data_IF_429701961811
#
_entry.id   IF_429701961811
#
_cell.length_a   1.000
_cell.length_b   1.000
_cell.length_c   1.000
_cell.angle_alpha   90.00
_cell.angle_beta   90.00
_cell.angle_gamma   90.00
#
_symmetry.space_group_name_H-M   'P 1'
#
loop_
_entity.id
_entity.type
_entity.pdbx_description
1 polymer ?
#
# COMPACT_ATOMS: atom_id res chain seq x y z
N UNK A 1 -21.94 -28.13 26.19
CA UNK A 1 -21.28 -27.39 26.95
C UNK A 1 -20.09 -26.12 26.15
N UNK A 2 -19.16 -27.79 26.19
CA UNK A 2 -17.59 -27.40 25.40
C UNK A 2 -18.28 -26.92 23.67
N UNK A 3 -18.97 -27.06 23.27
CA UNK A 3 -19.19 -27.15 21.79
C UNK A 3 -19.36 -25.71 21.41
N UNK A 4 -20.29 -25.32 22.59
CA UNK A 4 -20.70 -24.17 22.11
C UNK A 4 -19.36 -22.93 22.71
N UNK A 5 -18.30 -23.10 23.82
CA UNK A 5 -17.52 -22.58 23.69
C UNK A 5 -16.65 -22.10 22.70
N UNK A 6 -16.24 -23.30 22.31
CA UNK A 6 -15.29 -23.44 20.94
C UNK A 6 -15.82 -22.72 19.77
N UNK A 7 -17.07 -22.80 19.53
CA UNK A 7 -17.49 -22.20 18.47
C UNK A 7 -17.93 -20.54 18.58
N UNK A 8 -18.07 -20.10 20.16
CA UNK A 8 -18.09 -18.51 20.28
C UNK A 8 -16.56 -18.16 20.49
N UNK A 9 -15.52 -19.00 20.46
CA UNK A 9 -14.27 -18.63 20.69
C UNK A 9 -13.33 -18.66 18.71
N UNK A 10 -14.18 -19.34 18.07
CA UNK A 10 -14.04 -19.13 16.40
C UNK A 10 -14.61 -18.19 15.86
N UNK A 11 -15.96 -17.83 16.33
CA UNK A 11 -16.96 -16.29 15.75
C UNK A 11 -15.62 -14.89 16.53
N UNK A 12 -15.06 -14.95 17.55
CA UNK A 12 -14.45 -13.98 18.15
C UNK A 12 -13.27 -13.82 17.14
N UNK A 13 -12.45 -14.66 17.21
CA UNK A 13 -11.31 -14.93 16.50
C UNK A 13 -11.79 -14.44 15.06
N UNK A 14 -12.84 -15.08 14.32
CA UNK A 14 -13.02 -14.65 13.07
C UNK A 14 -13.09 -13.35 13.19
N UNK A 15 -14.33 -12.41 14.24
CA UNK A 15 -14.55 -11.04 14.56
C UNK A 15 -13.55 -10.37 14.87
N UNK A 16 -12.40 -10.62 15.84
CA UNK A 16 -11.25 -9.54 15.88
C UNK A 16 -10.03 -10.02 14.34
N UNK A 17 -10.07 -10.97 13.94
CA UNK A 17 -9.16 -10.96 12.77
C UNK A 17 -10.25 -9.75 11.72
N UNK A 18 -11.24 -9.92 11.13
CA UNK A 18 -12.12 -9.59 10.38
C UNK A 18 -12.32 -7.59 10.85
N UNK A 19 -11.94 -7.09 12.23
CA UNK A 19 -12.08 -6.05 12.86
C UNK A 19 -10.55 -5.45 12.83
N UNK A 20 -9.50 -6.51 12.82
CA UNK A 20 -8.14 -5.90 12.60
C UNK A 20 -7.98 -5.76 11.17
N UNK A 21 -8.71 -6.59 9.96
CA UNK A 21 -8.12 -6.42 8.77
C UNK A 21 -8.73 -5.14 8.01
N UNK A 22 -10.25 -4.47 9.15
CA UNK A 22 -10.57 -3.67 8.76
C UNK A 22 -10.42 -1.94 9.27
N UNK A 23 -9.40 -2.23 10.70
CA UNK A 23 -8.17 -1.36 11.20
C UNK A 23 -7.60 -0.82 9.82
N UNK A 24 -7.02 -1.90 9.20
CA UNK A 24 -5.62 -2.24 8.59
C UNK A 24 -6.03 -1.42 7.42
N UNK A 25 -7.10 -1.54 7.04
CA UNK A 25 -7.82 -1.91 5.13
C UNK A 25 -8.35 -0.03 5.73
N UNK A 26 -9.03 0.47 6.75
CA UNK A 26 -9.01 2.00 6.96
C UNK A 26 -8.09 2.96 6.93
N UNK A 27 -6.74 2.53 7.80
CA UNK A 27 -5.69 3.04 7.98
C UNK A 27 -4.97 3.55 6.48
N UNK A 28 -4.87 2.08 5.63
CA UNK A 28 -4.24 2.08 4.28
C UNK A 28 -5.20 3.01 3.32
N UNK A 29 -6.81 2.70 3.44
CA UNK A 29 -7.37 4.00 2.49
C UNK A 29 -6.67 5.19 2.59
N UNK A 30 -7.06 6.02 3.77
CA UNK A 30 -6.16 6.98 4.03
C UNK A 30 -4.95 7.08 3.73
N UNK A 31 -4.02 6.48 4.14
CA UNK A 31 -2.94 6.78 3.24
C UNK A 31 -3.04 6.29 1.61
N UNK A 32 -3.70 5.68 1.07
CA UNK A 32 -4.02 5.51 -0.71
C UNK A 32 -4.50 6.79 -0.98
N UNK A 33 -5.78 7.43 -0.22
CA UNK A 33 -5.74 8.71 -0.63
C UNK A 33 -4.94 9.73 -0.87
N UNK A 34 -4.52 10.03 0.58
CA UNK A 34 -3.37 11.03 0.71
C UNK A 34 -2.65 10.65 -0.42
N UNK A 35 -1.73 9.66 -1.25
CA UNK A 35 -0.87 9.23 -1.53
C UNK A 35 -1.31 9.23 -3.23
N UNK A 36 -2.28 9.00 -3.35
CA UNK A 36 -3.43 9.64 -4.98
C UNK A 36 -3.58 10.91 -4.71
N UNK A 37 -4.03 11.82 -4.10
CA UNK A 37 -3.63 13.17 -3.74
C UNK A 37 -2.71 13.91 -4.66
N UNK A 38 -1.69 13.50 -3.64
CA UNK A 38 0.21 13.84 -3.56
C UNK A 38 0.43 13.82 -4.95
N UNK A 39 0.43 12.08 -5.46
CA UNK A 39 0.39 11.75 -6.74
C UNK A 39 -0.10 12.21 -7.94
N UNK A 40 -1.20 13.04 -7.77
CA UNK A 40 -2.58 13.77 -8.58
C UNK A 40 -1.33 15.29 -8.78
N UNK A 41 -1.24 16.04 -7.66
CA UNK A 41 -0.73 17.39 -7.60
C UNK A 41 1.05 17.64 -8.11
N UNK A 42 1.64 16.34 -7.99
CA UNK A 42 2.98 16.76 -8.39
C UNK A 42 3.13 15.98 -9.85
N UNK A 43 1.70 15.17 -10.55
CA UNK A 43 2.52 15.10 -11.91
C UNK A 43 1.50 15.94 -12.84
N UNK A 44 0.98 17.41 -12.05
CA UNK A 44 0.26 18.29 -12.89
C UNK A 44 1.27 19.20 -13.32
N UNK A 45 2.23 19.88 -13.16
CA UNK A 45 3.51 20.69 -13.42
C UNK A 45 4.10 19.70 -14.36
N UNK A 46 4.44 18.65 -14.45
CA UNK A 46 5.12 17.80 -15.53
C UNK A 46 4.51 17.96 -17.07
N UNK A 47 3.94 18.76 -17.44
CA UNK A 47 2.77 18.59 -18.93
C UNK A 47 3.42 18.15 -20.00
N UNK A 48 4.66 17.81 -20.01
CA UNK A 48 5.38 16.72 -20.95
C UNK A 48 4.96 15.10 -20.96
N UNK A 49 4.57 14.48 -21.13
CA UNK A 49 4.58 13.02 -20.85
C UNK A 49 4.02 12.57 -19.78
N UNK A 50 4.46 12.91 -19.02
CA UNK A 50 3.62 12.53 -17.14
C UNK A 50 2.27 12.34 -16.73
N UNK A 51 1.93 13.37 -18.00
CA UNK A 51 -0.01 13.51 -17.38
C UNK A 51 -0.55 12.59 -18.66
N UNK A 52 -0.02 11.63 -19.48
CA UNK A 52 -0.26 11.09 -20.50
C UNK A 52 -0.78 9.50 -20.03
N UNK A 53 -0.05 9.15 -19.03
CA UNK A 53 -0.39 7.71 -18.81
C UNK A 53 -1.04 7.70 -17.27
N UNK A 54 -1.51 9.01 -16.74
CA UNK A 54 -1.97 8.80 -14.91
C UNK A 54 -2.51 7.64 -14.53
N UNK A 55 -3.56 7.10 -15.57
CA UNK A 55 -4.14 5.92 -15.25
C UNK A 55 -3.43 5.07 -15.02
N UNK A 56 -2.40 4.33 -15.46
CA UNK A 56 -1.49 3.40 -14.97
C UNK A 56 -1.05 3.37 -13.76
N UNK A 57 -0.13 5.08 -13.75
CA UNK A 57 0.44 5.60 -12.35
C UNK A 57 -0.53 5.47 -11.13
N UNK A 58 -1.88 5.56 -11.28
CA UNK A 58 -2.74 5.32 -10.32
C UNK A 58 -2.98 3.72 -9.89
N UNK A 59 -3.23 3.08 -10.98
CA UNK A 59 -3.66 1.72 -10.99
C UNK A 59 -2.16 0.86 -10.23
N UNK A 60 -0.66 1.24 -10.88
CA UNK A 60 0.32 0.89 -10.18
C UNK A 60 0.47 1.17 -8.73
N UNK A 61 0.14 2.52 -8.27
CA UNK A 61 0.02 2.61 -7.01
C UNK A 61 -0.84 2.33 -6.04
N UNK A 62 -2.01 1.95 -6.58
CA UNK A 62 -3.43 1.63 -5.93
C UNK A 62 -3.30 -0.24 -5.98
N UNK A 63 -2.85 -0.90 -6.40
CA UNK A 63 -2.72 -2.44 -6.65
C UNK A 63 -1.46 -2.70 -6.32
N UNK A 64 0.02 -2.37 -6.25
CA UNK A 64 1.05 -2.69 -5.84
C UNK A 64 1.35 -3.66 -4.70
N UNK A 65 0.91 -2.90 -3.69
CA UNK A 65 0.77 -3.16 -1.90
C UNK A 65 -0.63 -4.11 -1.37
N UNK A 66 -1.52 -4.06 -2.11
CA UNK A 66 -2.59 -4.66 -1.64
C UNK A 66 -2.03 -6.50 -2.77
N UNK A 67 -1.49 -6.54 -3.38
CA UNK A 67 -1.14 -7.52 -4.21
C UNK A 67 -0.09 -7.72 -3.24
N UNK A 68 1.04 -7.47 -2.98
CA UNK A 68 2.02 -7.78 -2.04
C UNK A 68 1.55 -8.06 -0.45
N UNK A 69 0.82 -7.62 0.04
CA UNK A 69 -0.24 -8.23 1.22
C UNK A 69 -1.20 -9.35 1.17
N UNK A 70 -1.57 -9.34 -0.60
CA UNK A 70 -2.29 -11.08 -0.95
C UNK A 70 -1.27 -11.99 -0.94
N UNK A 71 0.03 -11.84 -1.66
CA UNK A 71 0.71 -13.23 -1.59
C UNK A 71 1.34 -13.29 -0.29
N UNK A 72 1.50 -12.41 0.17
CA UNK A 72 2.37 -12.16 1.97
C UNK A 72 1.65 -13.76 2.60
N UNK A 73 -0.04 -13.46 2.39
CA UNK A 73 -1.14 -13.87 3.25
C UNK A 73 -1.31 -15.30 2.72
N UNK A 74 -1.02 -15.22 1.28
CA UNK A 74 -1.04 -16.66 0.79
C UNK A 74 -0.11 -17.35 1.09
N UNK A 75 1.12 -17.15 0.76
CA UNK A 75 2.04 -18.29 1.41
C UNK A 75 2.07 -18.19 3.19
N UNK A 76 1.47 -17.62 4.28
CA UNK A 76 1.45 -17.62 5.71
C UNK A 76 0.05 -18.64 5.72
N UNK A 77 -1.43 -18.19 4.92
CA UNK A 77 -2.09 -19.13 4.47
C UNK A 77 -2.07 -20.74 4.49
N UNK A 78 -1.12 -20.96 3.33
CA UNK A 78 -0.60 -21.92 2.90
C UNK A 78 0.09 -23.00 3.91
N UNK A 79 1.08 -22.10 4.43
CA UNK A 79 2.25 -22.85 5.66
C UNK A 79 0.93 -23.18 7.05
N UNK A 80 0.00 -22.26 7.44
CA UNK A 80 -1.35 -22.31 8.12
C UNK A 80 -1.97 -24.00 7.72
N UNK A 81 -2.31 -24.04 6.95
CA UNK A 81 -3.31 -25.21 6.13
C UNK A 81 -2.07 -26.78 6.60
N UNK A 82 -0.94 -26.57 6.18
CA UNK A 82 -0.03 -27.30 5.95
C UNK A 82 0.29 -28.09 7.75
N UNK A 83 -0.17 -26.46 8.80
CA UNK A 83 0.11 -26.79 10.05
C UNK A 83 -1.70 -27.65 11.05
N UNK A 84 -2.13 -27.60 9.98
CA UNK A 84 -3.78 -27.97 10.78
C UNK A 84 -4.61 -26.54 11.43
N UNK A 85 -3.74 -25.33 11.13
CA UNK A 85 -4.20 -24.63 12.60
C UNK A 85 -5.17 -23.58 12.03
N UNK A 86 -6.15 -23.58 13.21
CA UNK A 86 -7.10 -22.88 13.59
C UNK A 86 -7.43 -21.29 12.80
N UNK A 87 -6.13 -20.81 12.76
CA UNK A 87 -5.83 -19.61 12.21
C UNK A 87 -5.67 -19.60 10.57
N UNK A 88 -6.13 -20.59 9.84
CA UNK A 88 -5.70 -21.03 8.29
C UNK A 88 -7.21 -20.33 8.45
N UNK A 89 -7.30 -19.03 7.49
CA UNK A 89 -7.97 -17.89 6.58
C UNK A 89 -8.80 -18.82 5.99
N UNK A 90 -10.42 -18.88 5.61
CA UNK A 90 -11.06 -19.76 4.86
C UNK A 90 -11.04 -18.82 3.55
N UNK A 91 -10.83 -19.93 2.67
CA UNK A 91 -10.98 -19.28 1.38
C UNK A 91 -11.80 -17.49 0.55
N UNK A 92 -13.20 -18.41 0.95
CA UNK A 92 -14.23 -17.22 1.25
C UNK A 92 -14.10 -15.72 1.59
N UNK A 93 -13.30 -15.97 3.18
CA UNK A 93 -12.92 -14.14 3.34
C UNK A 93 -11.86 -13.73 2.31
N UNK A 94 -10.84 -14.56 1.85
CA UNK A 94 -9.79 -13.84 0.76
C UNK A 94 -10.63 -13.16 -0.32
N UNK A 95 -11.28 -13.73 -1.08
CA UNK A 95 -12.26 -13.49 -2.02
C UNK A 95 -13.19 -12.42 -1.64
N UNK A 96 -13.80 -12.31 -0.44
CA UNK A 96 -14.37 -11.10 0.49
C UNK A 96 -13.37 -9.82 0.43
N UNK A 97 -12.60 -10.18 1.12
CA UNK A 97 -11.47 -8.92 1.03
C UNK A 97 -10.99 -8.51 -0.38
N UNK A 98 -10.65 -9.25 -1.24
CA UNK A 98 -10.63 -9.03 -2.96
C UNK A 98 -11.57 -8.19 -3.29
N UNK A 99 -12.86 -8.70 -3.27
CA UNK A 99 -13.96 -7.87 -3.10
C UNK A 99 -13.86 -6.29 -2.70
N UNK A 100 -14.35 -6.65 -1.70
CA UNK A 100 -14.19 -5.05 -0.75
C UNK A 100 -12.76 -4.30 -1.50
N UNK A 101 -12.11 -4.51 -1.50
CA UNK A 101 -10.68 -4.01 -2.68
C UNK A 101 -11.00 -3.38 -3.36
N UNK A 102 -11.47 -4.27 -4.27
CA UNK A 102 -12.01 -3.85 -5.96
C UNK A 102 -13.20 -3.02 -6.40
N UNK A 103 -14.23 -3.20 -4.86
CA UNK A 103 -15.16 -2.15 -5.21
C UNK A 103 -15.68 -0.87 -4.38
N UNK A 104 -14.40 -0.75 -2.99
CA UNK A 104 -14.63 0.48 -2.62
C UNK A 104 -12.93 1.15 -2.44
N UNK A 105 -11.68 0.44 -2.63
CA UNK A 105 -10.55 1.14 -2.45
C UNK A 105 -10.60 1.60 -3.82
N UNK A 106 -10.41 0.81 -4.83
CA UNK A 106 -9.95 0.95 -6.34
C UNK A 106 -10.77 2.26 -6.67
N UNK A 107 -12.28 2.15 -6.65
CA UNK A 107 -13.19 3.68 -7.19
C UNK A 107 -12.54 5.06 -6.11
N UNK A 108 -12.44 4.60 -4.89
CA UNK A 108 -12.47 5.59 -4.22
C UNK A 108 -10.98 6.30 -4.60
N UNK A 109 -9.65 5.08 -4.89
CA UNK A 109 -8.58 5.89 -5.11
C UNK A 109 -8.34 6.98 -6.66
N UNK A 110 -9.56 6.37 -7.54
CA UNK A 110 -9.72 7.17 -8.89
C UNK A 110 -10.55 7.72 -8.86
N UNK A 111 -11.38 8.55 -7.86
CA UNK A 111 -12.04 9.62 -7.37
C UNK A 111 -11.46 10.22 -6.93
N UNK A 112 -10.66 10.08 -5.55
CA UNK A 112 -9.55 10.90 -4.98
C UNK A 112 -8.10 11.42 -6.05
N UNK A 113 -7.99 10.77 -7.25
CA UNK A 113 -6.72 11.37 -8.22
C UNK A 113 -7.84 12.14 -9.33
N UNK A 114 -9.14 11.74 -9.45
CA UNK A 114 -9.34 12.84 -10.39
C UNK A 114 -10.45 14.20 -9.74
N UNK A 115 -10.55 14.00 -8.55
CA UNK A 115 -10.93 15.55 -7.87
C UNK A 115 -9.52 16.00 -7.40
N UNK A 116 -8.46 15.20 -7.23
CA UNK A 116 -6.68 16.00 -6.73
C UNK A 116 -6.31 16.75 -7.67
N UNK A 117 -6.70 16.04 -9.30
CA UNK A 117 -6.16 17.00 -10.34
C UNK A 117 -6.87 17.92 -10.78
N UNK A 118 -8.34 18.14 -10.36
CA UNK A 118 -9.18 18.81 -10.89
C UNK A 118 -9.15 20.46 -10.44
N UNK A 119 -8.61 20.12 -8.82
CA UNK A 119 -8.40 21.28 -7.64
C UNK A 119 -7.03 21.63 -7.79
N UNK A 120 -6.15 21.06 -8.37
CA UNK A 120 -4.69 21.83 -8.82
C UNK A 120 -4.52 22.24 -9.77
N UNK A 121 -5.06 22.89 -10.15
CA UNK A 121 -5.37 24.03 -11.30
C UNK A 121 -4.58 23.72 -12.55
N UNK A 122 -4.95 24.58 -13.52
CA UNK A 122 -3.00 24.51 -14.51
C UNK A 122 -1.82 25.17 -13.73
N UNK A 123 -0.77 24.29 -13.95
CA UNK A 123 0.09 24.92 -13.25
C UNK A 123 0.52 25.88 -13.36
N UNK A 124 0.79 26.61 -12.38
CA UNK A 124 1.57 27.99 -12.22
C UNK A 124 3.14 27.48 -12.69
N UNK A 125 3.35 27.39 -13.95
CA UNK A 125 4.81 27.31 -13.96
C UNK A 125 5.25 28.91 -13.70
N UNK A 126 6.33 29.07 -12.99
CA UNK A 126 7.50 30.04 -12.72
C UNK A 126 7.89 30.99 -14.30
N UNK A 127 8.11 30.41 -14.75
CA UNK A 127 8.19 30.85 -16.42
C UNK A 127 7.12 30.60 -17.55
N UNK A 128 7.25 31.14 -18.50
CA UNK A 128 6.19 30.97 -19.64
C UNK A 128 6.97 30.25 -19.91
N UNK A 129 6.71 28.98 -20.41
CA UNK A 129 7.16 27.61 -21.28
C UNK A 129 7.25 28.10 -22.77
N UNK A 130 8.44 28.30 -23.36
CA UNK A 130 8.60 28.51 -24.80
C UNK A 130 8.06 27.21 -25.83
N UNK A 131 7.26 27.07 -26.57
CA UNK A 131 6.88 26.24 -27.02
C UNK A 131 8.04 25.48 -27.96
N UNK A 132 8.89 25.59 -28.15
CA UNK A 132 10.37 25.04 -28.82
C UNK A 132 10.99 23.83 -28.28
N UNK A 133 10.43 22.57 -28.42
CA UNK A 133 10.71 21.29 -27.57
C UNK A 133 12.79 21.39 -27.55
N UNK A 134 13.01 21.62 -26.70
CA UNK A 134 14.58 22.00 -26.35
C UNK A 134 15.06 20.34 -26.22
N UNK A 135 16.34 20.06 -26.88
CA UNK A 135 16.92 18.51 -26.60
C UNK A 135 17.04 18.11 -24.72
N UNK A 136 16.13 17.36 -24.86
CA UNK A 136 16.42 16.94 -23.08
C UNK A 136 17.54 16.27 -22.66
N UNK A 137 18.59 16.33 -22.31
CA UNK A 137 19.76 15.72 -21.28
C UNK A 137 20.00 14.15 -21.39
N UNK A 138 20.14 13.63 -22.04
CA UNK A 138 20.56 11.93 -21.47
C UNK A 138 20.37 11.92 -20.20
N UNK A 139 19.47 10.78 -19.69
CA UNK A 139 19.33 10.99 -18.48
C UNK A 139 20.52 9.98 -17.89
N UNK A 140 21.15 10.43 -16.78
CA UNK A 140 22.27 9.41 -15.89
C UNK A 140 21.42 8.27 -15.12
N UNK A 141 22.30 7.49 -15.14
CA UNK A 141 21.80 6.18 -14.43
C UNK A 141 21.11 6.39 -13.49
N UNK A 142 21.89 6.84 -12.59
CA UNK A 142 21.53 7.34 -10.91
C UNK A 142 20.44 8.26 -10.94
N UNK A 143 19.55 8.78 -12.14
CA UNK A 143 18.25 9.39 -12.23
C UNK A 143 17.61 8.60 -13.07
N UNK A 144 17.62 7.17 -12.82
CA UNK A 144 16.45 6.71 -12.56
C UNK A 144 15.54 5.93 -11.81
N UNK A 145 14.25 5.67 -12.40
CA UNK A 145 13.32 6.06 -11.14
C UNK A 145 13.55 4.72 -10.09
N UNK A 146 13.83 3.91 -10.52
CA UNK A 146 14.39 2.63 -9.65
C UNK A 146 15.40 2.57 -8.86
N UNK A 147 16.40 2.95 -9.43
CA UNK A 147 17.66 3.92 -8.69
C UNK A 147 16.94 4.84 -7.35
N UNK A 148 16.43 5.78 -8.04
CA UNK A 148 15.77 6.90 -6.54
C UNK A 148 15.31 5.73 -5.58
N UNK A 149 14.36 4.95 -6.03
CA UNK A 149 13.41 4.68 -5.53
C UNK A 149 14.16 3.67 -4.14
N UNK A 150 14.95 2.95 -5.22
CA UNK A 150 15.86 1.85 -3.95
C UNK A 150 17.01 2.76 -3.13
N UNK A 151 17.37 4.04 -3.47
CA UNK A 151 18.43 4.79 -2.28
C UNK A 151 17.31 5.66 -1.10
N UNK A 152 16.01 5.91 -1.74
CA UNK A 152 15.08 6.64 -0.91
C UNK A 152 14.19 5.84 -0.21
N UNK A 153 14.60 4.18 -0.39
CA UNK A 153 13.81 3.38 0.43
C UNK A 153 14.59 3.18 1.96
N UNK A 154 16.11 2.92 1.43
CA UNK A 154 17.18 2.64 2.20
C UNK A 154 16.86 3.33 3.74
N UNK A 155 16.78 4.57 3.48
CA UNK A 155 16.66 5.54 4.64
C UNK A 155 15.31 5.33 5.67
N UNK A 156 14.31 4.63 5.17
CA UNK A 156 13.21 3.92 6.22
C UNK A 156 13.16 2.61 6.67
N UNK A 157 13.82 1.92 5.69
CA UNK A 157 13.89 0.89 5.96
C UNK A 157 15.13 0.50 7.46
N UNK A 158 16.35 1.46 7.19
CA UNK A 158 16.88 1.37 8.10
C UNK A 158 16.73 1.68 9.41
N UNK A 159 15.88 2.82 9.63
CA UNK A 159 15.28 3.33 10.70
C UNK A 159 14.09 2.30 11.55
N UNK A 160 13.58 1.20 10.79
CA UNK A 160 12.78 0.00 10.80
C UNK A 160 13.38 -1.11 11.19
N UNK A 161 14.32 -1.20 10.79
CA UNK A 161 14.98 -2.27 11.31
C UNK A 161 15.69 -2.15 12.50
N UNK A 162 16.53 -0.98 12.78
CA UNK A 162 16.96 -0.51 14.32
C UNK A 162 15.94 -1.38 15.15
N UNK A 163 14.59 -0.67 15.15
CA UNK A 163 13.46 -0.41 16.20
C UNK A 163 13.00 -1.86 16.00
N UNK A 164 13.35 -3.05 14.97
CA UNK A 164 12.73 -3.77 15.52
C UNK A 164 13.71 -4.76 15.78
N UNK A 165 15.26 -4.99 16.02
CA UNK A 165 16.16 -5.67 16.33
C UNK A 165 16.49 -5.04 17.97
N UNK A 166 16.08 -3.71 18.38
CA UNK A 166 15.61 -3.36 19.94
C UNK A 166 14.50 -4.66 20.05
N UNK A 167 13.55 -4.44 19.46
CA UNK A 167 12.20 -5.44 20.57
C UNK A 167 12.75 -6.82 20.24
N UNK A 168 13.33 -7.26 19.15
CA UNK A 168 13.99 -8.83 19.69
C UNK A 168 14.64 -8.72 20.58
N UNK A 169 15.69 -8.12 21.04
CA UNK A 169 16.98 -7.82 21.86
C UNK A 169 15.67 -7.66 22.73
N UNK A 170 15.09 -7.21 23.32
CA UNK A 170 14.52 -6.98 24.61
C UNK A 170 13.87 -8.41 24.87
N UNK A 171 12.60 -8.95 23.44
CA UNK A 171 12.09 -10.21 24.17
C UNK A 171 13.57 -11.45 24.63
N UNK A 172 14.30 -11.61 23.68
CA UNK A 172 15.22 -12.44 24.44
C UNK A 172 16.34 -12.20 25.40
N UNK A 173 16.66 -11.07 25.88
CA UNK A 173 16.77 -10.35 27.15
C UNK A 173 16.01 -10.69 28.29
N UNK A 174 14.66 -10.97 28.12
CA UNK A 174 14.31 -11.19 29.49
C UNK A 174 14.69 -12.43 30.17
N UNK A 175 15.39 -12.61 31.34
CA UNK A 175 15.89 -13.49 32.12
C UNK A 175 14.63 -13.48 33.09
N UNK A 176 13.99 -14.58 32.71
CA UNK A 176 12.83 -14.97 33.51
C UNK A 176 14.02 -15.20 35.52
N UNK A 177 13.31 -14.47 35.72
CA UNK A 177 13.89 -15.04 37.82
C UNK A 177 12.52 -15.42 37.93
#
# INVERSE_FOLDING_TARGET
>A
MLLLHSSLDMSVVHYTHVMEVWAYLSCKIELYTYSSIRCSVVLNPFGGGAGKNWIKAMAMTASLFPFMCFGIGLVLNTIAIFYGSLAAIPFGTMVVVFILWAFISFPLALLGTVVGRNWSGAPNNPCRVKTIPRPIPEKKWYLTPSVIALMGGLLPFGSIFIEMYFVFTSFWNYKVW
#
